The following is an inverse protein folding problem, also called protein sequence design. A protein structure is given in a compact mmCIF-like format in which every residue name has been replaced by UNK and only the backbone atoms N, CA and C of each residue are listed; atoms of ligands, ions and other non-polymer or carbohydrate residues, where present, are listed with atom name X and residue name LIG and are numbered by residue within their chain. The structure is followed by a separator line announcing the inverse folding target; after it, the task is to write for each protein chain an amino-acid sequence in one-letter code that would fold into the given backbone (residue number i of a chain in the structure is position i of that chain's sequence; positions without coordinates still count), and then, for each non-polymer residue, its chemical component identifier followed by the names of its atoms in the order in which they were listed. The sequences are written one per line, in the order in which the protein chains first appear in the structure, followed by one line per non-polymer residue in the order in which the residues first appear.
data_IF_286960527550
#
_entry.id   IF_286960527550
#
_cell.length_a   1.000
_cell.length_b   1.000
_cell.length_c   1.000
_cell.angle_alpha   90.00
_cell.angle_beta   90.00
_cell.angle_gamma   90.00
#
_symmetry.space_group_name_H-M   'P 1'
#
loop_
_entity.id
_entity.type
_entity.pdbx_description
1 polymer ?
#
# COMPACT_ATOMS: atom_id res chain seq x y z
N UNK A 1 7.82 -4.80 -33.81
CA UNK A 1 7.12 -4.10 -32.94
C UNK A 1 8.55 -4.16 -31.96
N UNK A 2 9.54 -4.52 -31.68
CA UNK A 2 10.51 -4.26 -30.77
C UNK A 2 11.84 -3.98 -31.54
N UNK A 3 11.84 -2.47 -31.83
CA UNK A 3 12.93 -1.92 -33.09
C UNK A 3 14.37 -1.83 -32.32
N UNK A 4 14.30 -1.97 -31.24
CA UNK A 4 15.83 -1.46 -30.06
C UNK A 4 15.62 -2.72 -29.58
N UNK A 5 16.67 -3.92 -29.40
CA UNK A 5 17.08 -5.29 -28.31
C UNK A 5 17.16 -4.25 -26.85
N UNK A 6 17.56 -3.58 -26.96
CA UNK A 6 18.09 -2.88 -25.23
C UNK A 6 16.55 -1.74 -24.94
N UNK A 7 16.01 -1.67 -25.54
CA UNK A 7 14.61 -1.00 -24.83
C UNK A 7 13.57 -2.10 -24.76
N UNK A 8 12.93 -1.88 -23.56
CA UNK A 8 11.65 -2.14 -22.64
C UNK A 8 10.42 -1.78 -23.69
N UNK A 9 9.53 -2.71 -23.90
CA UNK A 9 8.31 -2.13 -25.06
C UNK A 9 6.87 -2.58 -23.88
N UNK A 10 6.12 -1.49 -24.36
CA UNK A 10 4.62 -2.32 -23.21
C UNK A 10 4.25 -3.33 -24.17
N UNK A 11 3.78 -4.10 -22.82
CA UNK A 11 2.82 -5.20 -23.73
C UNK A 11 3.68 -6.85 -24.07
N UNK A 12 2.51 -7.43 -24.54
CA UNK A 12 2.87 -9.22 -24.59
C UNK A 12 2.99 -9.34 -26.08
N UNK A 13 3.54 -9.21 -26.64
CA UNK A 13 3.27 -9.22 -28.22
C UNK A 13 4.55 -8.49 -28.90
N UNK A 14 5.28 -9.45 -29.41
CA UNK A 14 6.07 -9.83 -30.30
C UNK A 14 6.21 -10.16 -31.73
N UNK A 15 6.27 -9.10 -32.49
CA UNK A 15 6.53 -9.81 -34.28
C UNK A 15 7.65 -9.60 -34.71
N UNK A 16 8.24 -10.20 -35.34
CA UNK A 16 9.45 -10.52 -35.87
C UNK A 16 9.47 -10.90 -37.01
N UNK A 17 10.34 -10.03 -37.89
CA UNK A 17 10.25 -10.68 -39.47
C UNK A 17 11.85 -10.37 -39.62
N UNK A 18 11.89 -11.27 -40.92
CA UNK A 18 13.23 -11.28 -41.58
C UNK A 18 13.52 -11.13 -42.70
N UNK A 19 14.54 -11.18 -43.21
CA UNK A 19 15.13 -11.35 -44.69
C UNK A 19 15.23 -12.83 -45.35
N UNK A 20 14.71 -13.00 -46.17
CA UNK A 20 15.80 -14.17 -47.24
C UNK A 20 17.24 -13.97 -46.67
N UNK A 21 18.19 -14.91 -46.79
CA UNK A 21 19.77 -14.77 -47.25
C UNK A 21 20.49 -14.30 -48.18
N UNK A 22 21.13 -13.71 -48.27
CA UNK A 22 22.31 -13.42 -49.33
C UNK A 22 21.96 -14.67 -50.54
N UNK A 23 21.76 -14.66 -51.45
CA UNK A 23 22.03 -16.01 -52.11
C UNK A 23 20.58 -16.21 -53.70
N UNK A 24 20.71 -17.13 -54.42
CA UNK A 24 20.11 -17.62 -54.53
C UNK A 24 18.23 -18.36 -53.82
N UNK A 25 17.38 -17.04 -54.34
CA UNK A 25 15.75 -17.68 -53.52
C UNK A 25 15.32 -19.39 -54.02
N UNK A 26 15.93 -20.01 -54.92
CA UNK A 26 15.39 -21.33 -55.16
C UNK A 26 15.94 -22.51 -54.60
N UNK A 27 16.93 -21.86 -53.91
CA UNK A 27 18.16 -22.67 -53.14
C UNK A 27 17.84 -22.99 -51.53
N UNK A 28 16.37 -22.21 -51.33
CA UNK A 28 15.92 -22.09 -49.68
C UNK A 28 14.98 -23.05 -49.51
N UNK A 29 14.69 -24.03 -48.80
CA UNK A 29 13.95 -24.87 -47.92
C UNK A 29 13.31 -24.85 -47.02
N UNK A 30 13.08 -23.55 -46.51
CA UNK A 30 12.77 -22.88 -45.23
C UNK A 30 13.24 -22.52 -43.95
N UNK A 31 12.69 -22.17 -42.78
CA UNK A 31 13.23 -21.08 -41.43
C UNK A 31 12.69 -21.94 -40.70
N UNK A 32 13.54 -22.48 -39.52
CA UNK A 32 13.62 -23.13 -38.45
C UNK A 32 13.60 -21.35 -37.48
N UNK A 33 12.52 -21.36 -36.39
CA UNK A 33 12.67 -20.41 -35.21
C UNK A 33 12.27 -20.82 -34.24
N UNK A 34 12.81 -20.29 -33.04
CA UNK A 34 12.29 -20.62 -31.62
C UNK A 34 12.43 -19.50 -30.56
N UNK A 35 11.50 -19.52 -29.89
CA UNK A 35 11.77 -17.74 -28.63
C UNK A 35 11.48 -18.58 -27.35
N UNK A 36 12.22 -18.15 -26.64
CA UNK A 36 13.03 -18.80 -24.87
C UNK A 36 13.88 -17.31 -24.46
N UNK A 37 14.00 -17.53 -23.01
CA UNK A 37 14.75 -16.87 -22.69
C UNK A 37 16.22 -16.81 -22.16
N UNK A 38 16.63 -18.74 -23.04
CA UNK A 38 17.71 -18.46 -23.28
C UNK A 38 18.84 -17.85 -24.31
N UNK A 39 20.23 -17.66 -23.93
CA UNK A 39 20.73 -16.92 -24.92
C UNK A 39 21.21 -17.62 -26.15
N UNK A 40 21.32 -18.78 -26.31
CA UNK A 40 21.76 -19.62 -27.62
C UNK A 40 21.15 -20.64 -27.98
N UNK A 41 19.94 -20.72 -27.57
CA UNK A 41 19.25 -21.66 -28.29
C UNK A 41 18.86 -22.23 -29.20
N UNK A 42 19.09 -23.34 -29.79
CA UNK A 42 19.35 -24.15 -31.56
C UNK A 42 17.76 -24.99 -31.66
N UNK A 43 17.08 -24.13 -32.75
CA UNK A 43 15.50 -24.52 -32.82
C UNK A 43 15.46 -25.87 -33.50
N UNK A 44 15.44 -27.05 -33.24
CA UNK A 44 15.33 -28.36 -33.58
C UNK A 44 13.97 -29.21 -34.21
N UNK A 45 12.37 -28.09 -33.20
CA UNK A 45 11.45 -29.55 -32.79
C UNK A 45 10.54 -28.90 -34.02
N UNK A 46 10.67 -27.91 -35.04
CA UNK A 46 9.58 -27.67 -35.80
C UNK A 46 9.98 -27.94 -36.96
N UNK A 47 8.88 -28.27 -37.85
CA UNK A 47 9.53 -28.28 -39.43
C UNK A 47 9.45 -27.04 -40.45
N UNK A 48 10.63 -26.90 -41.18
CA UNK A 48 11.00 -25.17 -41.95
C UNK A 48 9.84 -25.57 -42.92
N UNK A 49 9.70 -23.61 -42.21
CA UNK A 49 8.32 -22.92 -43.46
C UNK A 49 9.03 -22.09 -43.74
N UNK A 50 8.19 -21.53 -44.95
CA UNK A 50 8.93 -20.66 -46.07
C UNK A 50 8.45 -19.31 -45.41
N UNK A 51 7.90 -18.92 -44.48
CA UNK A 51 7.32 -17.60 -43.58
C UNK A 51 8.95 -16.68 -43.72
N UNK A 52 8.48 -15.55 -43.63
CA UNK A 52 9.61 -14.42 -43.19
C UNK A 52 9.43 -14.03 -42.00
N UNK A 53 8.06 -13.68 -40.73
CA UNK A 53 7.54 -12.90 -39.82
C UNK A 53 6.07 -14.15 -39.10
N UNK A 54 7.18 -13.79 -38.18
CA UNK A 54 6.14 -14.50 -36.53
C UNK A 54 5.76 -14.26 -35.57
N UNK A 55 4.38 -13.70 -35.23
CA UNK A 55 4.54 -13.42 -33.73
C UNK A 55 3.87 -14.16 -32.72
N UNK A 56 3.99 -13.45 -31.93
CA UNK A 56 4.42 -14.06 -30.08
C UNK A 56 3.41 -13.51 -30.18
N UNK A 57 2.16 -13.92 -28.45
CA UNK A 57 1.70 -13.11 -27.50
C UNK A 57 1.55 -13.69 -26.42
N UNK A 58 1.32 -12.53 -25.32
CA UNK A 58 0.94 -13.48 -24.46
C UNK A 58 2.26 -14.05 -23.90
N UNK A 59 3.60 -12.79 -23.77
CA UNK A 59 4.57 -13.49 -23.61
C UNK A 59 4.73 -12.68 -22.14
N UNK A 60 4.97 -13.63 -20.83
CA UNK A 60 5.81 -12.88 -20.01
C UNK A 60 6.84 -11.97 -19.66
N UNK A 61 6.97 -10.85 -18.78
CA UNK A 61 7.58 -9.97 -18.86
C UNK A 61 9.27 -10.53 -18.48
N UNK A 62 9.97 -9.70 -19.55
CA UNK A 62 11.33 -10.19 -19.32
C UNK A 62 12.15 -10.52 -20.62
N UNK A 63 12.98 -11.12 -20.43
CA UNK A 63 14.13 -10.59 -21.63
C UNK A 63 14.16 -11.93 -22.59
N UNK A 64 13.80 -11.83 -24.00
CA UNK A 64 13.21 -13.06 -24.64
C UNK A 64 14.39 -13.32 -25.99
N UNK A 65 15.25 -14.11 -26.03
CA UNK A 65 15.68 -14.57 -27.54
C UNK A 65 15.38 -15.18 -28.39
N UNK A 66 14.89 -14.69 -29.73
CA UNK A 66 14.39 -15.09 -30.96
C UNK A 66 15.89 -16.18 -31.50
N UNK A 67 15.36 -17.03 -31.41
CA UNK A 67 16.45 -17.79 -32.40
C UNK A 67 15.90 -18.09 -33.92
N UNK A 68 16.59 -18.16 -35.17
CA UNK A 68 16.29 -17.98 -36.43
C UNK A 68 17.67 -18.98 -37.19
N UNK A 69 17.17 -19.72 -37.73
CA UNK A 69 18.33 -20.21 -38.56
C UNK A 69 17.47 -20.87 -39.98
N UNK A 70 18.08 -20.78 -41.06
CA UNK A 70 17.55 -21.40 -42.76
C UNK A 70 18.47 -22.35 -43.18
N UNK A 71 17.10 -23.37 -43.90
CA UNK A 71 17.74 -25.07 -44.31
C UNK A 71 17.71 -24.32 -45.94
N UNK A 72 18.96 -24.81 -46.61
CA UNK A 72 19.08 -25.14 -47.79
C UNK A 72 18.32 -26.25 -48.53
N UNK A 73 18.09 -26.17 -49.96
CA UNK A 73 17.40 -27.31 -50.98
C UNK A 73 17.80 -28.68 -50.71
N UNK A 74 19.66 -28.41 -50.39
CA UNK A 74 20.57 -29.25 -50.45
C UNK A 74 20.40 -30.40 -49.04
N UNK A 75 19.60 -29.39 -47.74
CA UNK A 75 19.45 -29.79 -46.52
C UNK A 75 20.42 -29.59 -45.35
N UNK A 76 21.37 -28.76 -45.84
CA UNK A 76 22.68 -28.33 -45.29
C UNK A 76 21.48 -26.88 -43.96
N UNK A 77 21.88 -26.49 -42.93
CA UNK A 77 21.69 -25.23 -42.25
C UNK A 77 22.91 -24.19 -41.79
N UNK A 78 21.95 -23.08 -41.82
CA UNK A 78 23.10 -21.93 -41.51
C UNK A 78 23.75 -21.82 -40.48
N UNK A 79 24.31 -20.54 -39.60
CA UNK A 79 23.93 -20.24 -38.50
C UNK A 79 23.33 -19.69 -38.00
N UNK A 80 22.69 -20.20 -36.29
CA UNK A 80 21.60 -19.41 -36.10
C UNK A 80 21.94 -17.89 -35.19
N UNK A 81 21.10 -17.25 -36.29
CA UNK A 81 21.16 -15.63 -35.35
C UNK A 81 19.90 -15.80 -34.49
N UNK A 82 20.67 -14.82 -33.72
CA UNK A 82 19.94 -14.24 -32.21
C UNK A 82 19.80 -12.84 -32.20
N UNK A 83 18.23 -13.12 -32.03
CA UNK A 83 17.76 -11.12 -31.52
C UNK A 83 16.71 -11.35 -30.35
N UNK A 84 17.66 -10.55 -29.26
CA UNK A 84 16.78 -10.28 -28.48
C UNK A 84 15.94 -8.75 -28.12
N UNK A 85 14.79 -9.14 -27.68
CA UNK A 85 13.89 -8.16 -27.16
C UNK A 85 13.58 -8.27 -25.78
N UNK A 86 13.01 -6.87 -24.78
CA UNK A 86 12.65 -6.73 -23.68
C UNK A 86 11.07 -5.88 -23.47
N UNK A 87 10.56 -7.49 -22.74
CA UNK A 87 9.05 -7.45 -22.92
C UNK A 87 8.13 -6.92 -21.74
N UNK A 88 7.72 -5.65 -21.32
CA UNK A 88 6.56 -5.70 -20.07
C UNK A 88 5.66 -5.16 -20.28
N UNK A 89 4.12 -6.14 -20.06
CA UNK A 89 3.07 -5.71 -20.22
C UNK A 89 2.75 -5.67 -18.80
N UNK A 90 3.24 -5.70 -17.82
CA UNK A 90 2.37 -5.93 -15.98
C UNK A 90 2.95 -4.94 -15.65
N UNK A 91 2.05 -4.14 -14.89
CA UNK A 91 2.11 -2.98 -13.87
C UNK A 91 3.27 -3.25 -12.49
N UNK A 92 3.54 -2.73 -12.06
CA UNK A 92 4.17 -2.90 -10.98
C UNK A 92 2.90 -3.23 -9.62
N UNK A 93 3.36 -3.72 -8.59
CA UNK A 93 2.84 -3.82 -7.27
C UNK A 93 3.12 -2.76 -6.44
N UNK A 94 2.13 -2.36 -5.75
CA UNK A 94 2.08 -1.13 -4.52
C UNK A 94 2.02 -2.16 -3.48
N UNK A 95 2.96 -1.13 -1.79
CA UNK A 95 2.56 -2.17 -0.84
C UNK A 95 2.90 -0.54 -0.37
N UNK A 96 1.59 -0.83 0.79
CA UNK A 96 1.36 0.57 1.93
C UNK A 96 1.74 0.23 3.37
N UNK A 97 2.77 0.60 4.45
CA UNK A 97 2.91 0.26 5.62
C UNK A 97 2.64 1.54 6.75
N UNK A 98 2.05 1.53 7.34
CA UNK A 98 1.87 2.25 8.63
C UNK A 98 3.16 1.96 9.63
N UNK A 99 3.38 2.82 10.48
CA UNK A 99 4.43 3.31 11.35
C UNK A 99 3.87 4.13 12.31
N UNK A 100 3.27 3.64 14.43
CA UNK A 100 3.01 2.22 14.22
C UNK A 100 2.52 1.39 13.43
N UNK A 101 1.78 -0.17 13.26
CA UNK A 101 1.35 -1.35 12.62
C UNK A 101 -0.36 -0.85 13.20
N UNK A 102 -0.49 -0.45 13.99
CA UNK A 102 -1.61 -0.62 14.91
C UNK A 102 -1.75 0.47 15.74
N UNK A 103 -3.21 0.60 15.95
CA UNK A 103 -3.27 2.10 16.89
C UNK A 103 -3.23 1.49 17.95
N UNK A 104 -2.61 2.70 18.84
CA UNK A 104 -1.88 2.63 20.43
C UNK A 104 -2.52 3.22 21.06
N UNK A 105 -3.92 4.27 20.77
CA UNK A 105 -5.07 4.67 21.66
C UNK A 105 -6.38 3.73 21.55
N UNK A 106 -7.12 4.53 22.24
CA UNK A 106 -8.41 2.92 22.49
C UNK A 106 -9.25 3.70 21.00
N UNK A 107 -10.05 2.77 20.83
CA UNK A 107 -11.30 2.27 19.43
C UNK A 107 -10.66 2.63 18.37
N UNK A 108 -9.53 2.40 17.96
CA UNK A 108 -8.86 2.48 16.34
C UNK A 108 -7.56 3.48 16.22
N UNK A 109 -7.77 4.55 17.23
CA UNK A 109 -7.20 6.05 17.39
C UNK A 109 -5.93 5.68 17.52
N UNK A 110 -4.97 6.74 16.68
CA UNK A 110 -3.32 6.49 17.67
C UNK A 110 -3.61 8.26 17.72
N UNK A 111 -2.58 7.34 19.07
CA UNK A 111 -2.42 8.84 19.92
C UNK A 111 -0.78 9.87 19.74
N UNK A 112 -0.01 8.74 19.04
CA UNK A 112 0.75 8.67 18.36
C UNK A 112 1.24 9.47 17.03
N UNK A 113 2.55 10.16 16.03
CA UNK A 113 2.11 10.21 14.98
C UNK A 113 2.23 9.08 14.54
N UNK A 114 1.47 9.16 12.79
CA UNK A 114 1.60 8.16 12.00
C UNK A 114 2.43 8.43 10.98
N UNK A 115 3.92 7.32 10.80
CA UNK A 115 4.37 7.09 9.44
C UNK A 115 4.00 5.89 8.15
N UNK A 116 3.44 7.10 7.05
CA UNK A 116 2.91 5.91 6.08
C UNK A 116 4.89 5.71 4.87
N UNK A 117 4.97 4.73 4.83
CA UNK A 117 5.66 4.22 3.75
C UNK A 117 4.80 3.38 2.77
N UNK A 118 5.84 3.00 1.69
CA UNK A 118 5.55 2.88 0.25
C UNK A 118 6.54 2.30 -0.46
N UNK A 119 6.40 1.04 -0.72
CA UNK A 119 7.07 0.05 -1.61
C UNK A 119 6.57 -0.26 -3.06
N UNK A 120 7.39 -0.53 -3.99
CA UNK A 120 6.88 -1.19 -4.63
C UNK A 120 7.96 -2.19 -5.56
N UNK A 121 7.80 -2.99 -6.21
CA UNK A 121 7.90 -3.97 -7.14
C UNK A 121 7.74 -4.20 -8.34
N UNK A 122 8.47 -4.74 -9.53
CA UNK A 122 8.47 -4.76 -10.87
C UNK A 122 8.73 -6.15 -11.21
N UNK A 123 9.41 -6.74 -10.86
CA UNK A 123 9.54 -8.29 -11.11
C UNK A 123 10.91 -8.45 -11.84
N UNK A 124 10.13 -9.19 -13.26
CA UNK A 124 10.84 -9.43 -14.53
C UNK A 124 10.86 -8.14 -15.18
N UNK A 125 10.35 -7.13 -15.44
CA UNK A 125 9.74 -5.54 -16.30
C UNK A 125 10.58 -4.93 -16.22
N UNK A 126 10.20 -3.62 -16.89
CA UNK A 126 11.04 -2.89 -16.87
C UNK A 126 11.89 -1.84 -15.68
N UNK A 127 10.90 -2.38 -14.69
CA UNK A 127 11.91 -1.50 -13.01
C UNK A 127 10.61 -0.24 -12.76
N UNK A 128 10.28 -0.33 -11.36
CA UNK A 128 9.98 0.96 -11.03
C UNK A 128 10.35 2.49 -10.96
N UNK A 129 9.69 2.99 -11.83
CA UNK A 129 10.45 4.58 -12.85
C UNK A 129 9.71 5.39 -11.07
N UNK A 130 8.81 5.26 -11.04
CA UNK A 130 8.15 6.38 -9.78
C UNK A 130 7.53 5.50 -9.01
N UNK A 131 7.46 6.01 -7.79
CA UNK A 131 5.69 5.94 -6.84
C UNK A 131 5.24 7.22 -6.61
N UNK A 132 3.94 7.34 -6.19
CA UNK A 132 3.06 8.50 -6.46
C UNK A 132 2.24 7.86 -4.60
N UNK A 133 2.19 9.12 -4.36
CA UNK A 133 1.22 9.38 -3.06
C UNK A 133 0.00 10.75 -3.15
N UNK A 134 -1.45 10.12 -2.76
CA UNK A 134 -2.51 11.02 -2.79
C UNK A 134 -3.00 11.17 -1.25
N UNK A 135 -3.74 12.66 -1.23
CA UNK A 135 -4.11 12.36 0.11
C UNK A 135 -5.91 12.28 -0.40
N UNK A 136 -6.57 12.80 -1.66
CA UNK A 136 -7.63 13.14 -2.37
C UNK A 136 -7.78 12.34 -3.26
N UNK A 137 -7.15 11.17 -3.62
CA UNK A 137 -7.12 10.54 -5.20
C UNK A 137 -6.89 11.19 -6.11
N UNK A 138 -6.99 12.60 -6.48
CA UNK A 138 -6.52 13.52 -7.61
C UNK A 138 -5.41 14.34 -7.99
N UNK A 139 -4.95 14.43 -6.72
CA UNK A 139 -3.55 15.71 -6.49
C UNK A 139 -2.54 14.45 -6.51
N UNK A 140 -1.78 13.70 -6.77
CA UNK A 140 -0.43 13.13 -7.34
C UNK A 140 0.32 13.88 -6.93
N UNK A 141 1.43 13.16 -6.08
CA UNK A 141 2.95 13.58 -5.23
C UNK A 141 3.82 12.65 -5.55
N UNK A 142 5.21 13.09 -5.85
CA UNK A 142 6.27 11.94 -6.08
C UNK A 142 6.85 11.58 -4.63
N UNK A 143 6.48 10.05 -4.29
CA UNK A 143 7.30 9.76 -2.93
C UNK A 143 8.75 10.04 -2.95
N UNK A 144 9.23 10.16 -2.11
CA UNK A 144 10.35 10.52 -1.91
C UNK A 144 11.15 9.92 -0.18
N UNK A 145 10.16 9.20 0.26
CA UNK A 145 10.55 8.47 1.70
C UNK A 145 9.07 8.74 2.38
N UNK A 146 9.16 8.20 3.71
CA UNK A 146 7.90 8.17 4.51
C UNK A 146 7.72 9.76 5.18
N UNK A 147 6.33 9.31 5.41
CA UNK A 147 5.19 10.49 5.41
C UNK A 147 4.54 10.41 6.65
N UNK A 148 4.97 11.88 7.75
CA UNK A 148 5.08 11.76 8.72
C UNK A 148 3.69 12.29 9.04
N UNK A 149 2.41 12.15 9.35
CA UNK A 149 1.73 12.29 9.79
C UNK A 149 0.81 12.72 11.47
N UNK A 150 0.79 13.72 12.03
CA UNK A 150 1.17 14.20 13.72
C UNK A 150 -0.04 15.32 14.00
N UNK A 151 -0.77 15.34 13.17
CA UNK A 151 -2.14 16.37 13.06
C UNK A 151 -3.42 15.58 13.77
N UNK A 152 -4.11 15.95 14.71
CA UNK A 152 -5.56 15.45 15.05
C UNK A 152 -6.13 15.20 14.14
N UNK A 153 -6.82 13.89 13.73
CA UNK A 153 -7.59 14.12 12.69
C UNK A 153 -8.45 13.07 12.66
N UNK A 154 -9.99 12.74 12.48
CA UNK A 154 -11.25 12.19 12.90
C UNK A 154 -11.24 10.89 11.49
N UNK A 155 -9.80 11.58 10.35
CA UNK A 155 -9.75 10.56 9.39
C UNK A 155 -9.02 11.24 8.33
N UNK A 156 -7.92 10.43 7.78
CA UNK A 156 -7.43 10.56 6.57
C UNK A 156 -6.61 9.31 5.93
N UNK A 157 -6.95 9.86 4.46
CA UNK A 157 -6.84 8.00 3.62
C UNK A 157 -5.59 8.86 3.07
N UNK A 158 -4.71 8.02 2.64
CA UNK A 158 -3.89 7.59 1.70
C UNK A 158 -3.64 6.57 0.63
N UNK A 159 -3.59 7.52 -0.79
CA UNK A 159 -3.70 6.88 -1.50
C UNK A 159 -1.93 6.45 -2.58
N UNK A 160 -1.94 5.51 -2.77
CA UNK A 160 -0.60 4.81 -3.33
C UNK A 160 -0.75 4.34 -4.76
N UNK A 161 0.19 4.65 -5.78
CA UNK A 161 0.47 3.93 -6.80
C UNK A 161 1.65 3.79 -7.47
N UNK A 162 2.34 3.15 -8.33
CA UNK A 162 3.59 3.31 -9.11
C UNK A 162 3.26 2.78 -10.39
N UNK A 163 4.42 3.47 -11.01
CA UNK A 163 4.70 3.58 -12.65
C UNK A 163 5.96 2.95 -12.88
N UNK A 164 6.03 2.13 -13.92
CA UNK A 164 7.37 1.46 -14.34
C UNK A 164 8.10 2.23 -15.39
N UNK A 165 9.17 1.94 -15.69
CA UNK A 165 10.18 2.21 -16.98
C UNK A 165 9.41 2.32 -18.41
N UNK A 166 8.31 1.68 -18.77
CA UNK A 166 7.45 1.59 -20.02
C UNK A 166 5.96 2.72 -19.53
N UNK A 167 5.42 2.67 -18.84
CA UNK A 167 4.67 3.65 -18.35
C UNK A 167 3.48 3.02 -18.36
N UNK A 168 3.68 1.48 -17.79
CA UNK A 168 2.65 1.17 -16.74
C UNK A 168 2.34 1.09 -15.78
N UNK A 169 0.85 1.55 -15.43
CA UNK A 169 0.29 2.32 -13.74
C UNK A 169 -0.02 1.12 -12.69
N UNK A 170 0.33 0.84 -11.36
CA UNK A 170 -0.20 -0.10 -10.71
C UNK A 170 -1.40 0.34 -10.36
N UNK A 171 -2.63 -1.06 -10.10
CA UNK A 171 -3.42 -0.29 -9.75
C UNK A 171 -2.91 0.90 -7.97
N UNK A 172 -3.87 1.44 -7.80
CA UNK A 172 -4.26 2.52 -6.94
C UNK A 172 -4.45 1.62 -5.49
N UNK A 173 -4.12 1.82 -4.54
CA UNK A 173 -4.09 1.08 -2.67
C UNK A 173 -4.34 1.97 -2.12
N UNK A 174 -4.63 2.17 -0.80
CA UNK A 174 -4.98 3.07 0.05
C UNK A 174 -5.06 2.53 1.43
N UNK A 175 -4.77 3.20 2.45
CA UNK A 175 -4.56 3.13 3.83
C UNK A 175 -5.53 4.40 4.36
N UNK A 176 -6.48 3.78 5.44
CA UNK A 176 -7.32 5.27 6.07
C UNK A 176 -6.93 4.48 7.85
N UNK A 177 -6.64 6.01 8.64
CA UNK A 177 -6.60 6.06 10.03
C UNK A 177 -6.51 7.42 10.21
N UNK A 178 -7.16 7.17 11.49
CA UNK A 178 -7.57 8.60 12.61
C UNK A 178 -6.60 8.58 13.80
N UNK A 179 -5.92 10.04 14.05
CA UNK A 179 -5.14 10.55 14.94
C UNK A 179 -5.72 11.70 16.08
N UNK A 180 -5.48 11.20 17.28
CA UNK A 180 -6.04 11.88 18.22
C UNK A 180 -4.70 12.07 19.56
N UNK A 181 -4.30 13.24 19.49
CA UNK A 181 -3.24 13.67 20.26
C UNK A 181 -2.94 14.35 21.56
N UNK A 182 -4.43 15.18 21.40
CA UNK A 182 -5.21 16.44 22.43
C UNK A 182 -5.47 15.13 23.44
N UNK A 183 -5.29 14.90 24.22
CA UNK A 183 -5.34 14.76 25.73
C UNK A 183 -7.04 15.60 26.22
N UNK A 184 -7.99 14.60 27.02
CA UNK A 184 -9.06 15.69 27.46
C UNK A 184 -8.65 16.68 28.44
N UNK A 185 -9.31 17.52 28.64
CA UNK A 185 -9.52 18.71 29.80
C UNK A 185 -11.03 18.00 30.53
N UNK A 186 -10.45 18.74 31.59
CA UNK A 186 -11.40 18.14 32.81
C UNK A 186 -11.49 19.75 33.69
N UNK A 187 -12.79 20.15 34.04
CA UNK A 187 -13.05 21.16 35.17
C UNK A 187 -13.94 21.20 35.87
N UNK A 188 -14.22 21.78 36.39
CA UNK A 188 -15.13 21.59 37.96
C UNK A 188 -16.33 22.46 37.32
N UNK A 189 -17.73 22.02 37.12
CA UNK A 189 -18.63 22.69 36.34
C UNK A 189 -19.57 23.23 37.69
N UNK A 190 -19.30 24.67 37.86
CA UNK A 190 -20.37 25.50 39.02
C UNK A 190 -21.69 25.27 38.62
N UNK A 191 -22.32 24.07 38.59
CA UNK A 191 -23.50 23.98 38.59
C UNK A 191 -24.12 22.08 38.10
N UNK A 192 -25.05 21.77 38.39
CA UNK A 192 -25.48 20.00 38.06
C UNK A 192 -26.06 20.48 36.31
N UNK A 193 -25.57 20.74 35.69
CA UNK A 193 -26.29 21.49 34.35
C UNK A 193 -26.06 20.12 33.78
N UNK A 194 -26.55 19.93 32.25
CA UNK A 194 -26.33 18.69 30.95
C UNK A 194 -25.15 18.73 30.80
N UNK A 195 -24.89 17.81 30.84
CA UNK A 195 -23.08 17.49 31.00
C UNK A 195 -21.92 16.94 31.91
N UNK A 196 -23.03 17.20 33.23
CA UNK A 196 -22.05 17.21 34.34
C UNK A 196 -22.00 15.71 34.44
N UNK A 197 -20.77 14.92 34.87
CA UNK A 197 -20.46 14.11 35.45
C UNK A 197 -20.59 14.14 37.09
N UNK A 198 -21.34 13.16 37.59
CA UNK A 198 -21.18 13.42 39.37
C UNK A 198 -20.49 12.38 39.81
N UNK A 199 -20.27 12.39 41.10
CA UNK A 199 -19.77 11.54 42.33
C UNK A 199 -20.28 12.18 43.90
N UNK A 200 -21.01 11.32 44.61
CA UNK A 200 -20.98 11.11 45.84
C UNK A 200 -20.06 11.27 46.61
N UNK A 201 -19.03 12.00 46.72
CA UNK A 201 -18.18 11.78 47.60
C UNK A 201 -18.70 12.08 49.74
N UNK A 202 -18.46 10.69 50.09
CA UNK A 202 -18.94 10.19 51.56
C UNK A 202 -17.66 11.37 52.49
N UNK A 203 -18.28 12.40 53.32
CA UNK A 203 -17.25 13.08 54.33
C UNK A 203 -17.59 12.96 55.42
N UNK A 204 -17.96 11.73 56.00
CA UNK A 204 -17.91 11.62 57.01
C UNK A 204 -17.88 10.20 57.95
N UNK A 205 -17.13 10.28 58.74
CA UNK A 205 -17.10 8.50 59.48
C UNK A 205 -18.51 7.93 60.04
N UNK A 206 -19.53 8.64 60.14
CA UNK A 206 -20.34 7.41 59.73
C UNK A 206 -21.15 7.20 58.43
N UNK A 207 -20.77 7.84 57.27
CA UNK A 207 -21.27 7.09 55.94
C UNK A 207 -22.37 8.21 56.07
N UNK A 208 -22.95 9.56 56.87
CA UNK A 208 -24.27 10.04 56.51
C UNK A 208 -23.68 11.72 56.10
N UNK A 209 -23.15 11.44 55.58
CA UNK A 209 -22.79 12.84 55.17
C UNK A 209 -21.81 12.94 53.69
N UNK A 210 -22.53 13.02 52.30
CA UNK A 210 -22.56 13.26 51.05
C UNK A 210 -22.59 14.60 50.47
N UNK A 211 -21.17 14.83 49.71
CA UNK A 211 -21.08 16.08 48.92
C UNK A 211 -21.46 15.44 47.56
N UNK A 212 -22.31 16.27 46.73
CA UNK A 212 -21.93 15.87 45.51
C UNK A 212 -21.57 16.71 44.68
N UNK A 213 -20.49 16.39 44.08
CA UNK A 213 -19.71 16.66 43.29
C UNK A 213 -19.56 16.72 41.82
N UNK A 214 -19.97 17.81 41.06
CA UNK A 214 -20.06 17.43 39.92
C UNK A 214 -19.20 18.25 38.68
N UNK A 215 -18.27 17.80 38.05
CA UNK A 215 -17.41 18.37 36.97
C UNK A 215 -17.59 18.25 35.47
N UNK A 216 -16.88 18.63 34.51
CA UNK A 216 -16.95 17.88 33.11
C UNK A 216 -15.53 17.59 32.67
N UNK A 217 -15.56 16.50 31.77
CA UNK A 217 -14.72 16.43 30.84
C UNK A 217 -14.79 16.72 29.77
N UNK A 218 -13.99 17.02 28.79
CA UNK A 218 -14.35 17.25 27.13
C UNK A 218 -13.15 17.01 26.31
N UNK A 219 -13.50 16.47 25.06
CA UNK A 219 -12.54 15.78 24.42
C UNK A 219 -13.38 15.87 22.66
N UNK A 220 -12.74 16.49 22.08
CA UNK A 220 -13.31 16.47 20.74
C UNK A 220 -13.36 15.79 19.20
N UNK A 221 -12.74 14.29 19.97
CA UNK A 221 -12.41 13.84 18.78
C UNK A 221 -12.29 11.93 19.47
N UNK A 222 -11.49 11.46 20.03
CA UNK A 222 -11.50 10.06 20.39
C UNK A 222 -12.29 9.68 21.41
N UNK A 223 -13.03 11.11 22.17
CA UNK A 223 -13.79 10.91 23.12
C UNK A 223 -13.51 10.79 25.00
N UNK A 224 -14.08 10.20 25.51
CA UNK A 224 -14.28 10.38 26.81
C UNK A 224 -14.12 8.79 27.41
N UNK A 225 -12.88 8.36 28.13
CA UNK A 225 -13.02 7.26 28.72
C UNK A 225 -13.91 7.20 30.13
N UNK A 226 -13.56 8.30 30.66
CA UNK A 226 -14.10 8.34 32.25
C UNK A 226 -13.90 9.49 33.01
N UNK A 227 -14.04 9.79 34.20
CA UNK A 227 -14.00 10.53 35.06
C UNK A 227 -14.03 10.28 36.47
N UNK A 228 -13.00 10.67 37.47
CA UNK A 228 -13.27 10.68 38.62
C UNK A 228 -12.97 11.64 39.81
N UNK A 229 -13.68 11.76 40.54
CA UNK A 229 -13.70 13.12 41.34
C UNK A 229 -13.36 12.61 43.05
N UNK A 230 -12.66 13.81 43.42
CA UNK A 230 -12.05 12.93 44.85
C UNK A 230 -12.26 14.84 45.87
N UNK A 231 -12.18 14.35 47.31
CA UNK A 231 -11.72 15.51 47.67
C UNK A 231 -10.69 15.06 48.71
N UNK A 232 -9.67 16.13 49.21
CA UNK A 232 -8.62 15.94 49.79
C UNK A 232 -8.88 15.04 51.07
N UNK A 233 -8.26 13.89 51.23
CA UNK A 233 -7.78 12.77 52.09
C UNK A 233 -8.75 11.58 51.88
N UNK A 234 -9.25 11.59 51.12
CA UNK A 234 -10.58 10.74 50.48
C UNK A 234 -10.12 9.95 49.49
N UNK A 235 -10.27 8.86 49.21
CA UNK A 235 -10.31 7.84 47.81
C UNK A 235 -11.08 8.15 46.66
N UNK A 236 -10.84 8.56 45.51
CA UNK A 236 -11.32 8.74 44.23
C UNK A 236 -12.53 8.32 43.82
N UNK A 237 -14.05 8.58 43.64
CA UNK A 237 -14.80 8.23 43.19
C UNK A 237 -15.08 8.47 41.59
N UNK A 238 -15.49 7.26 41.04
CA UNK A 238 -15.85 7.23 39.52
C UNK A 238 -17.08 7.90 39.54
N UNK A 239 -17.16 9.01 38.56
CA UNK A 239 -17.71 10.39 38.20
C UNK A 239 -19.16 9.34 37.44
N UNK A 240 -20.42 9.34 37.55
CA UNK A 240 -21.17 8.82 36.68
C UNK A 240 -22.34 9.76 35.87
N UNK A 241 -22.45 10.06 34.72
CA UNK A 241 -23.69 10.82 34.21
C UNK A 241 -25.32 10.63 35.32
N UNK A 242 -25.53 12.24 35.39
CA UNK A 242 -26.70 11.97 36.18
C UNK A 242 -27.67 11.84 35.72
N UNK A 243 -28.80 10.12 36.33
CA UNK A 243 -29.65 9.43 36.23
C UNK A 243 -29.00 7.99 35.44
N UNK A 244 -27.91 7.59 35.60
CA UNK A 244 -27.24 6.29 35.52
C UNK A 244 -26.77 5.67 36.66
N UNK A 245 -27.08 4.67 37.37
CA UNK A 245 -26.86 3.66 38.25
C UNK A 245 -26.27 2.22 37.66
N UNK A 246 -25.30 2.49 37.36
CA UNK A 246 -24.93 0.82 37.06
C UNK A 246 -23.65 0.62 38.14
N UNK A 247 -23.82 -0.72 38.73
CA UNK A 247 -22.48 -1.04 39.60
C UNK A 247 -21.63 -1.35 39.00
N UNK A 248 -20.16 -1.30 38.96
CA UNK A 248 -18.72 -1.18 38.79
C UNK A 248 -18.19 -2.37 38.61
N UNK A 249 -17.91 -2.94 37.55
CA UNK A 249 -16.81 -4.65 37.56
C UNK A 249 -15.67 -3.82 36.38
N UNK A 250 -14.66 -3.64 37.27
CA UNK A 250 -13.44 -3.38 36.76
C UNK A 250 -12.62 -3.89 35.65
N UNK A 251 -11.62 -3.24 35.16
CA UNK A 251 -10.63 -3.46 34.62
C UNK A 251 -10.10 -2.43 33.46
N UNK A 252 -8.18 -2.30 33.95
CA UNK A 252 -7.60 -1.35 34.04
C UNK A 252 -6.58 -0.47 32.82
N UNK A 253 -6.47 1.04 32.91
CA UNK A 253 -5.23 1.48 32.67
C UNK A 253 -5.40 2.36 31.33
N UNK A 254 -5.18 3.30 31.56
CA UNK A 254 -4.89 4.39 30.40
C UNK A 254 -5.09 6.18 31.13
N UNK A 255 -4.62 6.72 30.92
CA UNK A 255 -3.87 8.09 30.99
C UNK A 255 -5.54 8.95 31.89
N UNK A 256 -4.54 9.06 32.92
CA UNK A 256 -5.70 9.77 34.79
C UNK A 256 -5.39 11.42 33.99
N UNK A 257 -6.30 11.88 33.73
CA UNK A 257 -6.70 13.69 34.22
C UNK A 257 -7.13 13.80 35.29
N UNK A 258 -6.21 14.34 36.28
CA UNK A 258 -6.16 14.51 38.04
C UNK A 258 -6.56 15.98 38.01
N UNK A 259 -8.03 16.35 38.67
CA UNK A 259 -8.29 17.49 39.10
C UNK A 259 -9.17 17.05 40.39
#
# INVERSE_FOLDING_TARGET
THPNPDTWVPGSTATFAWAQPPGDATELAGYRWYLDQAAATVPATVSPQMTTTYTYRGLADGVWTMHLHARSSGGQWSEVTHRTIRVDATPPTVTLGLNPTAPDGHNGWYVTPVDVTVTAADGAGAGVAAIEVSTDNATWTPYTGPVAFSADTASVTVFARARDGVGNVSQVISTTFQIDQTAPDSHVAGGDGPGALVARVITGPQGNQGLLLAGQVADALSGRAGMRIGIDGLDWTAASRIGEWQPVAAAPGGPEVQV
#
